data_IF_456534019972
#
_entry.id   IF_456534019972
#
_cell.length_a   1.000
_cell.length_b   1.000
_cell.length_c   1.000
_cell.angle_alpha   90.00
_cell.angle_beta   90.00
_cell.angle_gamma   90.00
#
_symmetry.space_group_name_H-M   'P 1'
#
loop_
_entity.id
_entity.type
_entity.pdbx_description
1 polymer ?
#
# COMPACT_ATOMS: atom_id res chain seq x y z
N UNK A 1 -16.81 67.73 4.92
CA UNK A 1 -16.65 66.62 3.24
C UNK A 1 -15.52 65.88 3.90
N UNK A 2 -16.07 64.92 4.93
CA UNK A 2 -15.20 64.09 5.46
C UNK A 2 -15.11 62.28 4.84
N UNK A 3 -14.92 61.73 3.97
CA UNK A 3 -14.95 60.66 3.15
C UNK A 3 -14.72 59.39 4.39
N UNK A 4 -16.08 58.84 4.64
CA UNK A 4 -15.76 58.14 5.32
C UNK A 4 -15.51 56.47 4.57
N UNK A 5 -14.55 56.08 4.18
CA UNK A 5 -14.52 55.19 3.40
C UNK A 5 -14.99 53.30 3.61
N UNK A 6 -16.08 52.85 3.21
CA UNK A 6 -16.71 51.67 3.80
C UNK A 6 -15.47 50.56 4.13
N UNK A 7 -15.58 50.11 5.24
CA UNK A 7 -14.76 49.14 5.51
C UNK A 7 -15.18 47.60 4.84
N UNK A 8 -14.69 46.38 3.94
CA UNK A 8 -15.15 45.51 4.00
C UNK A 8 -15.92 44.90 4.03
N UNK A 9 -17.25 43.96 3.78
CA UNK A 9 -17.33 43.20 4.32
C UNK A 9 -16.99 41.93 4.73
N UNK A 10 -16.51 41.32 6.50
CA UNK A 10 -15.47 40.58 7.06
C UNK A 10 -16.82 39.45 6.38
N UNK A 11 -15.72 38.65 5.34
CA UNK A 11 -15.94 36.97 4.89
C UNK A 11 -16.38 36.14 6.12
N UNK A 12 -17.61 35.75 6.35
CA UNK A 12 -18.00 34.87 7.46
C UNK A 12 -17.46 33.39 7.09
N UNK A 13 -15.88 33.20 7.35
CA UNK A 13 -15.69 32.19 7.42
C UNK A 13 -16.10 31.04 8.25
N UNK A 14 -16.58 30.08 7.36
CA UNK A 14 -17.71 28.76 8.23
C UNK A 14 -16.26 28.81 9.60
N UNK A 15 -17.15 28.73 10.69
CA UNK A 15 -16.61 28.32 12.03
C UNK A 15 -15.95 27.00 12.01
N UNK A 16 -14.78 26.99 11.61
CA UNK A 16 -14.13 26.30 11.65
C UNK A 16 -13.82 25.82 12.99
N UNK A 17 -14.34 24.72 13.66
CA UNK A 17 -14.45 23.91 14.78
C UNK A 17 -12.94 24.07 15.51
N UNK A 18 -13.05 24.14 16.28
CA UNK A 18 -11.38 24.83 17.04
C UNK A 18 -10.64 23.37 17.12
N UNK A 19 -9.74 22.91 16.98
CA UNK A 19 -8.62 22.06 17.33
C UNK A 19 -9.14 21.48 17.81
N UNK A 20 -9.47 20.57 18.56
CA UNK A 20 -9.30 19.66 19.77
C UNK A 20 -8.18 19.59 20.32
N UNK A 21 -8.27 19.81 21.63
CA UNK A 21 -6.94 19.76 22.90
C UNK A 21 -6.42 18.49 22.45
N UNK A 22 -4.94 18.22 22.27
CA UNK A 22 -4.54 17.54 21.86
C UNK A 22 -4.40 16.23 23.42
N UNK A 23 -5.33 15.43 23.15
CA UNK A 23 -5.55 14.34 24.26
C UNK A 23 -4.35 13.96 24.36
N UNK A 24 -4.07 13.99 25.94
CA UNK A 24 -2.73 13.02 26.35
C UNK A 24 -3.31 11.42 26.46
N UNK A 25 -2.03 10.77 25.72
CA UNK A 25 -2.74 9.37 25.83
C UNK A 25 -1.83 8.55 26.85
N UNK A 26 -2.26 8.41 28.08
CA UNK A 26 -1.66 6.94 29.17
C UNK A 26 -1.21 6.12 28.58
N UNK A 27 -0.06 5.40 29.07
CA UNK A 27 0.27 4.06 27.99
C UNK A 27 -1.48 2.80 28.10
N UNK A 28 -2.28 2.93 29.16
CA UNK A 28 -3.10 2.04 29.43
C UNK A 28 -4.45 2.15 28.27
N UNK A 29 -4.67 3.64 28.42
CA UNK A 29 -5.70 4.21 27.62
C UNK A 29 -4.96 3.93 26.19
N UNK A 30 -3.83 3.90 25.64
CA UNK A 30 -3.10 3.56 24.81
C UNK A 30 -3.64 2.44 24.31
N UNK A 31 -3.11 1.13 25.41
CA UNK A 31 -3.13 0.22 24.58
C UNK A 31 -4.53 -0.79 24.34
N UNK A 32 -5.46 -0.16 25.19
CA UNK A 32 -6.72 -0.35 25.12
C UNK A 32 -7.52 0.41 23.57
N UNK A 33 -7.44 1.33 23.58
CA UNK A 33 -7.76 1.58 22.35
C UNK A 33 -6.83 1.35 21.56
N UNK A 34 -6.04 0.70 21.09
CA UNK A 34 -5.00 -0.03 20.16
C UNK A 34 -5.57 -1.22 19.88
N UNK A 35 -5.80 -2.47 21.01
CA UNK A 35 -6.38 -3.41 20.89
C UNK A 35 -8.03 -3.25 20.18
N UNK A 36 -8.72 -2.60 20.82
CA UNK A 36 -10.54 -2.18 20.08
C UNK A 36 -10.68 -1.72 18.37
N UNK A 37 -9.03 -1.20 18.29
CA UNK A 37 -8.71 -0.55 16.88
C UNK A 37 -8.39 -1.95 15.65
N UNK A 38 -7.64 -2.94 16.47
CA UNK A 38 -7.07 -3.99 15.76
C UNK A 38 -8.52 -4.63 15.67
N UNK A 39 -9.36 -5.19 16.41
CA UNK A 39 -10.68 -5.90 16.29
C UNK A 39 -11.34 -5.19 15.47
N UNK A 40 -11.29 -3.74 15.72
CA UNK A 40 -12.06 -3.12 15.01
C UNK A 40 -11.97 -3.14 13.08
N UNK A 41 -10.44 -3.38 13.05
CA UNK A 41 -10.12 -3.48 11.19
C UNK A 41 -10.28 -4.50 10.99
N UNK A 42 -9.77 -5.78 11.60
CA UNK A 42 -9.88 -7.46 11.58
C UNK A 42 -11.51 -7.48 11.19
N UNK A 43 -12.30 -6.70 11.97
CA UNK A 43 -13.99 -7.28 11.44
C UNK A 43 -14.30 -6.57 10.39
N UNK A 44 -13.42 -5.96 9.33
CA UNK A 44 -13.60 -5.31 8.30
C UNK A 44 -13.94 -3.82 8.48
N UNK A 45 -13.96 -3.14 9.23
CA UNK A 45 -14.36 -1.99 9.93
C UNK A 45 -13.16 -1.07 9.36
N UNK A 46 -13.78 0.52 8.75
CA UNK A 46 -12.93 1.19 8.45
C UNK A 46 -12.22 2.11 9.45
N UNK A 47 -10.55 2.58 9.26
CA UNK A 47 -9.91 3.74 10.37
C UNK A 47 -10.62 4.79 10.27
N UNK A 48 -11.55 5.21 9.29
CA UNK A 48 -12.48 6.33 9.39
C UNK A 48 -13.34 6.16 10.25
N UNK A 49 -14.13 4.95 10.32
CA UNK A 49 -15.50 5.06 11.33
C UNK A 49 -14.85 4.72 12.81
N UNK A 50 -13.34 3.94 12.74
CA UNK A 50 -13.34 4.00 14.14
C UNK A 50 -13.03 5.43 14.83
N UNK A 51 -11.95 6.08 14.33
CA UNK A 51 -11.62 7.11 14.66
C UNK A 51 -12.84 8.65 14.59
N UNK A 52 -13.72 8.47 14.31
CA UNK A 52 -15.28 8.85 14.48
C UNK A 52 -15.75 9.03 15.78
N UNK A 53 -15.63 7.39 16.52
CA UNK A 53 -15.90 7.15 17.89
C UNK A 53 -15.86 8.10 18.49
N UNK A 54 -16.58 8.40 19.91
CA UNK A 54 -16.14 8.90 21.13
C UNK A 54 -15.28 7.87 21.63
N UNK A 55 -14.07 8.83 22.68
CA UNK A 55 -13.10 8.03 23.57
C UNK A 55 -12.42 7.50 22.40
N UNK A 56 -11.79 8.04 21.06
CA UNK A 56 -11.09 7.58 20.23
C UNK A 56 -9.53 8.09 19.87
N UNK A 57 -8.36 8.10 19.49
CA UNK A 57 -7.29 8.23 18.49
C UNK A 57 -8.13 9.14 17.14
N UNK A 58 -7.27 10.12 17.04
CA UNK A 58 -7.38 10.39 15.92
C UNK A 58 -6.47 10.29 14.79
N UNK A 59 -7.13 10.07 13.54
CA UNK A 59 -5.90 9.28 12.15
C UNK A 59 -4.52 9.68 12.00
N UNK A 60 -4.33 10.93 12.86
CA UNK A 60 -2.93 11.32 12.68
C UNK A 60 -2.40 10.34 14.31
N UNK A 61 -2.62 10.26 14.85
CA UNK A 61 -1.89 10.02 16.05
C UNK A 61 -1.87 8.73 16.41
N UNK A 62 -3.11 8.01 15.20
CA UNK A 62 -3.10 6.59 15.33
C UNK A 62 -1.41 5.95 14.14
N UNK A 63 -1.55 6.86 13.15
CA UNK A 63 -0.28 6.98 12.45
C UNK A 63 0.82 7.22 12.73
N UNK A 64 0.69 7.97 14.13
CA UNK A 64 2.24 8.13 14.94
C UNK A 64 2.46 7.33 15.84
N UNK A 65 1.27 6.54 16.26
CA UNK A 65 1.87 5.15 16.65
C UNK A 65 2.47 4.15 16.28
N UNK A 66 1.42 4.15 15.12
CA UNK A 66 2.50 2.89 13.73
C UNK A 66 4.23 3.43 13.77
N UNK A 67 3.95 4.98 13.63
CA UNK A 67 5.63 5.20 13.10
C UNK A 67 6.67 5.22 14.13
N UNK A 68 6.31 5.25 15.32
CA UNK A 68 7.43 5.16 16.47
C UNK A 68 7.36 3.63 16.84
N UNK A 69 6.71 2.90 16.63
CA UNK A 69 6.53 1.14 17.15
C UNK A 69 6.52 0.06 16.23
N UNK A 70 7.72 -0.76 15.68
CA UNK A 70 7.32 -1.60 14.71
C UNK A 70 6.81 -2.96 15.39
N UNK A 71 6.14 -2.77 16.80
CA UNK A 71 5.64 -4.01 17.36
C UNK A 71 3.87 -3.32 16.96
N UNK A 72 3.63 -2.33 16.58
CA UNK A 72 2.96 -2.06 16.56
C UNK A 72 2.17 -1.74 15.17
N UNK A 73 3.48 -1.31 14.38
CA UNK A 73 3.33 -1.66 12.64
C UNK A 73 2.80 -2.92 12.27
N UNK A 74 3.73 -3.94 13.00
CA UNK A 74 3.15 -5.85 12.76
C UNK A 74 1.60 -6.27 12.70
N UNK A 75 1.19 -5.34 14.50
CA UNK A 75 -0.20 -5.76 14.69
C UNK A 75 -1.11 -5.50 13.65
N UNK A 76 -0.72 -4.01 13.78
CA UNK A 76 -1.88 -3.41 12.30
C UNK A 76 -1.66 -4.24 11.11
N UNK A 77 -0.31 -4.44 10.49
CA UNK A 77 -0.57 -5.30 9.23
C UNK A 77 -1.05 -6.68 9.35
N UNK A 78 -0.90 -7.02 10.71
CA UNK A 78 -1.79 -8.66 10.74
C UNK A 78 -3.25 -8.26 11.28
N UNK A 79 -3.72 -7.31 11.46
CA UNK A 79 -5.33 -6.79 11.60
C UNK A 79 -5.86 -6.77 10.24
N UNK A 80 -4.61 -5.87 9.22
CA UNK A 80 -4.84 -5.86 7.63
C UNK A 80 -4.87 -6.47 6.90
N UNK A 81 -4.62 -7.50 7.14
CA UNK A 81 -4.51 -9.35 6.94
C UNK A 81 -5.73 -9.83 6.88
N UNK A 82 -6.06 -9.91 8.13
CA UNK A 82 -7.90 -10.65 8.75
C UNK A 82 -8.48 -9.80 7.81
N UNK A 83 -8.69 -8.94 8.39
CA UNK A 83 -9.63 -7.92 7.62
C UNK A 83 -9.91 -8.42 6.21
N UNK A 84 -9.12 -8.59 5.04
CA UNK A 84 -9.34 -9.48 4.07
C UNK A 84 -10.00 -10.86 3.99
N UNK A 85 -10.21 -11.44 4.98
CA UNK A 85 -10.91 -12.77 5.50
C UNK A 85 -12.39 -12.04 5.56
N UNK A 86 -12.59 -11.17 6.45
CA UNK A 86 -13.92 -10.55 6.90
C UNK A 86 -14.57 -9.54 5.63
N UNK A 87 -13.72 -9.65 4.72
CA UNK A 87 -14.35 -8.78 3.62
C UNK A 87 -14.68 -10.15 2.53
N UNK A 88 -14.01 -11.13 2.80
CA UNK A 88 -14.74 -12.43 1.81
C UNK A 88 -15.95 -12.98 2.50
N UNK A 89 -16.05 -12.99 3.74
CA UNK A 89 -17.35 -13.44 4.48
C UNK A 89 -18.39 -12.06 4.25
N UNK A 90 -18.07 -10.82 4.40
CA UNK A 90 -18.97 -9.97 3.65
C UNK A 90 -20.03 -10.15 2.65
N UNK A 91 -18.79 -10.37 1.48
CA UNK A 91 -19.14 -10.85 -0.05
C UNK A 91 -20.44 -12.04 0.36
N UNK A 92 -20.06 -12.96 1.08
CA UNK A 92 -21.35 -14.11 0.97
C UNK A 92 -22.66 -13.30 1.58
N UNK A 93 -22.62 -12.97 3.10
CA UNK A 93 -23.58 -11.97 3.18
C UNK A 93 -24.36 -11.00 2.00
N UNK A 94 -23.75 -9.89 1.35
CA UNK A 94 -24.06 -9.07 0.23
C UNK A 94 -24.47 -9.62 -0.97
N UNK A 95 -24.09 -11.45 -1.21
CA UNK A 95 -25.05 -11.86 -1.88
C UNK A 95 -26.59 -12.33 -1.54
N UNK A 96 -26.31 -13.02 -0.17
CA UNK A 96 -27.41 -13.55 0.38
C UNK A 96 -28.71 -12.19 0.54
N UNK A 97 -28.20 -11.23 0.66
CA UNK A 97 -29.17 -10.34 0.88
C UNK A 97 -29.66 -9.73 -0.22
N UNK A 98 -29.26 -9.44 -1.31
CA UNK A 98 -29.20 -9.68 -2.88
C UNK A 98 -30.59 -11.19 -3.09
N UNK A 99 -30.66 -11.93 -2.72
CA UNK A 99 -31.30 -12.82 -3.44
C UNK A 99 -32.38 -13.17 -2.57
N UNK A 100 -32.43 -12.46 -1.15
CA UNK A 100 -33.61 -12.23 -0.24
C UNK A 100 -34.38 -10.96 -1.11
N UNK A 101 -33.69 -9.79 -1.79
CA UNK A 101 -34.58 -9.05 -2.02
C UNK A 101 -34.44 -7.49 -1.19
N UNK A 102 -33.24 -7.79 -0.15
CA UNK A 102 -33.09 -7.08 0.46
C UNK A 102 -32.32 -5.70 0.37
N UNK A 103 -31.42 -6.25 -0.64
CA UNK A 103 -30.45 -5.13 -1.32
C UNK A 103 -31.40 -5.19 -3.10
N UNK A 104 -30.87 -3.68 -3.46
CA UNK A 104 -30.69 -3.55 -4.89
C UNK A 104 -29.50 -4.53 -5.18
N UNK A 105 -29.92 -5.01 -6.86
CA UNK A 105 -28.90 -6.15 -7.41
C UNK A 105 -27.56 -5.28 -7.84
N UNK A 106 -28.07 -4.17 -8.21
CA UNK A 106 -26.81 -3.04 -8.79
C UNK A 106 -25.79 -2.47 -7.80
N UNK A 107 -26.73 -2.03 -6.61
CA UNK A 107 -26.12 -1.63 -5.93
C UNK A 107 -25.20 -3.13 -4.84
N UNK A 108 -25.58 -4.07 -4.40
CA UNK A 108 -24.77 -5.38 -4.08
C UNK A 108 -23.98 -5.77 -5.08
N UNK A 109 -23.71 -5.62 -6.54
CA UNK A 109 -22.83 -5.78 -7.40
C UNK A 109 -21.75 -5.07 -7.03
N UNK A 110 -22.03 -3.75 -6.97
CA UNK A 110 -20.71 -2.60 -6.52
C UNK A 110 -20.07 -2.92 -5.19
N UNK A 111 -21.19 -3.31 -4.53
CA UNK A 111 -20.55 -3.69 -3.07
C UNK A 111 -19.76 -4.66 -2.94
N UNK A 112 -20.32 -5.94 -3.57
CA UNK A 112 -19.41 -7.18 -3.98
C UNK A 112 -18.05 -7.19 -4.52
N UNK A 113 -18.55 -6.42 -5.79
CA UNK A 113 -16.99 -5.90 -6.37
C UNK A 113 -15.73 -5.15 -5.51
N UNK A 114 -16.31 -3.83 -5.00
CA UNK A 114 -15.56 -3.28 -3.77
C UNK A 114 -15.17 -4.37 -2.93
N UNK A 115 -15.49 -4.85 -1.98
CA UNK A 115 -15.39 -5.99 -1.13
C UNK A 115 -14.31 -6.89 -1.57
N UNK A 116 -14.20 -7.71 -3.04
CA UNK A 116 -13.29 -8.46 -3.62
C UNK A 116 -12.47 -8.19 -3.57
N UNK A 117 -12.15 -6.22 -4.74
CA UNK A 117 -11.25 -5.77 -4.82
C UNK A 117 -10.13 -5.17 -3.56
N UNK A 118 -10.96 -5.02 -2.27
CA UNK A 118 -10.32 -4.78 -1.03
C UNK A 118 -9.49 -5.82 -0.71
N UNK A 119 -10.27 -7.03 -0.46
CA UNK A 119 -10.15 -8.79 0.17
C UNK A 119 -8.62 -8.99 -0.81
N UNK A 120 -8.62 -9.17 -1.94
CA UNK A 120 -7.30 -9.71 -3.07
C UNK A 120 -6.45 -8.30 -2.45
N UNK A 121 -6.50 -7.28 -2.49
CA UNK A 121 -5.33 -6.05 -1.57
C UNK A 121 -5.30 -6.45 -0.50
N UNK A 122 -5.57 -7.00 -0.10
CA UNK A 122 -5.58 -7.26 2.02
C UNK A 122 -4.75 -8.55 2.03
N UNK A 123 -4.87 -9.50 1.12
CA UNK A 123 -4.85 -11.05 1.43
C UNK A 123 -4.48 -11.28 0.11
N UNK A 124 -3.73 -10.56 -0.76
CA UNK A 124 -3.05 -11.13 -2.10
C UNK A 124 -2.76 -12.94 -2.69
N UNK A 125 -1.99 -13.18 -1.25
CA UNK A 125 -1.75 -14.70 -1.19
C UNK A 125 -3.03 -16.03 -1.69
N UNK A 126 -4.01 -14.80 -0.88
CA UNK A 126 -5.30 -16.30 -0.88
C UNK A 126 -6.32 -15.76 -1.76
N UNK A 127 -6.47 -14.43 -1.92
CA UNK A 127 -7.81 -13.86 -2.45
C UNK A 127 -7.44 -13.48 -3.63
N UNK A 128 -5.57 -12.88 -3.91
CA UNK A 128 -5.12 -12.65 -5.95
C UNK A 128 -5.33 -13.65 -6.65
N UNK A 129 -5.42 -12.48 -7.60
CA UNK A 129 -6.14 -13.35 -9.26
C UNK A 129 -4.39 -14.57 -9.26
N UNK A 130 -4.92 -15.31 -9.40
CA UNK A 130 -3.66 -16.52 -10.54
C UNK A 130 -4.32 -16.59 -11.64
N UNK A 131 -2.89 -16.01 -12.06
CA UNK A 131 -2.76 -15.93 -13.86
C UNK A 131 -1.62 -17.33 -13.80
N UNK A 132 -2.26 -18.28 -14.22
CA UNK A 132 -1.32 -19.68 -14.75
C UNK A 132 -0.73 -19.10 -16.18
N UNK A 133 0.46 -18.25 -16.30
CA UNK A 133 0.82 -18.24 -17.43
C UNK A 133 1.73 -19.65 -18.35
N UNK A 134 0.83 -20.35 -18.98
CA UNK A 134 2.07 -21.58 -19.11
C UNK A 134 2.80 -20.86 -20.83
N UNK A 135 3.64 -19.87 -20.57
CA UNK A 135 4.70 -19.55 -21.98
C UNK A 135 5.11 -21.07 -22.18
N UNK A 136 5.07 -21.56 -23.48
CA UNK A 136 5.28 -22.49 -24.01
C UNK A 136 6.84 -21.80 -25.33
N UNK A 137 7.91 -21.21 -24.90
CA UNK A 137 8.95 -20.98 -25.45
C UNK A 137 9.22 -22.21 -26.16
N UNK A 138 8.60 -22.55 -27.40
CA UNK A 138 9.59 -23.35 -28.23
C UNK A 138 10.16 -22.51 -29.16
N UNK A 139 10.79 -21.63 -28.44
CA UNK A 139 11.87 -20.38 -29.83
C UNK A 139 13.00 -21.25 -29.48
N UNK A 140 13.90 -21.74 -30.63
CA UNK A 140 15.50 -21.83 -30.65
C UNK A 140 16.05 -20.39 -29.99
N UNK A 141 16.76 -20.74 -28.84
CA UNK A 141 17.37 -19.94 -27.71
C UNK A 141 19.22 -19.55 -28.40
N UNK A 142 18.89 -19.06 -29.28
CA UNK A 142 20.47 -18.06 -29.45
C UNK A 142 20.93 -17.45 -28.60
N UNK A 143 21.96 -17.84 -27.88
CA UNK A 143 22.87 -17.07 -26.66
C UNK A 143 24.29 -16.78 -27.54
N UNK A 144 24.07 -15.51 -27.87
CA UNK A 144 25.55 -14.54 -28.31
C UNK A 144 26.37 -14.35 -26.74
N UNK A 145 27.47 -14.57 -26.18
CA UNK A 145 28.48 -13.89 -25.84
C UNK A 145 28.83 -12.27 -26.39
N UNK A 146 28.76 -11.59 -26.10
CA UNK A 146 29.15 -9.64 -26.15
C UNK A 146 30.65 -9.92 -25.13
N UNK A 147 31.85 -10.21 -25.28
CA UNK A 147 33.00 -9.91 -25.04
C UNK A 147 33.39 -8.65 -24.47
N UNK A 148 33.08 -7.30 -23.97
CA UNK A 148 34.04 -6.33 -24.58
C UNK A 148 34.94 -6.49 -23.72
N UNK A 149 36.27 -6.23 -24.64
CA UNK A 149 37.65 -6.21 -24.39
C UNK A 149 38.23 -4.82 -24.73
N UNK A 150 37.08 -3.68 -24.28
CA UNK A 150 37.78 -2.49 -23.75
C UNK A 150 38.54 -2.83 -22.60
N UNK A 151 39.93 -1.88 -22.72
CA UNK A 151 40.78 -2.32 -21.22
C UNK A 151 40.58 -1.02 -20.87
N UNK A 152 39.82 -1.46 -19.74
CA UNK A 152 39.73 -1.16 -18.53
C UNK A 152 40.43 -0.77 -17.08
N UNK A 153 41.50 -0.07 -17.67
CA UNK A 153 42.77 0.86 -16.86
C UNK A 153 43.61 2.07 -17.32
N UNK A 154 44.19 2.84 -16.66
CA UNK A 154 44.49 3.96 -17.13
C UNK A 154 45.97 3.20 -18.31
N UNK A 155 45.72 3.96 -19.52
CA UNK A 155 47.22 3.84 -20.50
C UNK A 155 48.44 4.06 -19.66
N UNK A 156 49.53 3.17 -19.54
CA UNK A 156 50.96 3.12 -19.10
C UNK A 156 51.71 3.57 -20.55
N UNK A 157 51.66 4.57 -20.91
CA UNK A 157 52.58 5.15 -22.04
C UNK A 157 54.16 4.23 -21.35
N UNK A 158 54.57 3.49 -21.82
CA UNK A 158 55.59 2.37 -21.70
C UNK A 158 56.58 1.93 -22.80
N UNK A 159 57.15 2.83 -23.86
CA UNK A 159 58.15 2.39 -24.64
C UNK A 159 58.15 0.46 -24.59
N UNK A 160 58.28 -0.39 -25.44
CA UNK A 160 58.74 -1.04 -24.98
C UNK A 160 58.01 -2.61 -26.10
N UNK A 161 58.35 -2.12 -27.97
CA UNK A 161 58.42 -3.06 -28.88
C UNK A 161 58.47 -5.09 -28.53
N UNK A 162 57.47 -5.32 -27.90
CA UNK A 162 57.55 -6.94 -28.67
C UNK A 162 56.83 -7.17 -29.88
N UNK A 163 57.12 -7.21 -31.14
CA UNK A 163 56.40 -8.22 -31.88
C UNK A 163 56.37 -9.33 -31.38
N UNK A 164 54.98 -9.77 -31.92
CA UNK A 164 54.93 -11.87 -32.16
C UNK A 164 54.50 -11.75 -33.23
N UNK A 165 55.59 -12.85 -33.78
CA UNK A 165 55.48 -13.41 -35.09
C UNK A 165 54.42 -14.26 -34.61
N UNK A 166 53.61 -14.71 -35.84
CA UNK A 166 52.71 -15.55 -36.13
C UNK A 166 53.29 -16.86 -36.54
N UNK A 167 53.52 -17.54 -36.10
CA UNK A 167 53.50 -19.49 -36.58
C UNK A 167 52.48 -19.84 -35.92
N UNK A 168 51.39 -19.84 -37.42
CA UNK A 168 50.56 -20.81 -37.21
C UNK A 168 50.76 -21.78 -37.97
N UNK A 169 51.19 -23.37 -37.55
CA UNK A 169 51.42 -24.46 -37.55
C UNK A 169 50.12 -24.96 -38.80
N UNK A 170 49.95 -25.06 -39.36
CA UNK A 170 48.65 -25.68 -40.15
C UNK A 170 49.47 -27.73 -40.41
N UNK A 171 48.68 -28.61 -40.73
CA UNK A 171 49.08 -29.89 -41.05
C UNK A 171 49.63 -30.67 -39.44
N UNK A 172 48.88 -31.56 -39.34
CA UNK A 172 48.47 -32.90 -39.63
C UNK A 172 47.04 -32.97 -38.85
#
# INVERSE_FOLDING_TARGET
MTDATPQPDRINLPDHAAPKRPRVWTPERRAEAWERLLQHIADGGSLDAFCALTDTPSKPTVFEWIRSDPQLANDYARAREVQGDSYADKVADAAQQVLAGKLDAQAGRTAIDALKWLAAKRKPKVYGDRIDANVNLNGNLQVGWVIDLSPSGPVIEGEGATVIEGRTSADE
#
